data_IF_871908299193
#
_entry.id   IF_871908299193
#
_cell.length_a   1.000
_cell.length_b   1.000
_cell.length_c   1.000
_cell.angle_alpha   90.00
_cell.angle_beta   90.00
_cell.angle_gamma   90.00
#
_symmetry.space_group_name_H-M   'P 1'
#
loop_
_entity.id
_entity.type
_entity.pdbx_description
1 polymer ?
#
# COMPACT_ATOMS: atom_id res chain seq x y z
N UNK A 1 -21.24 -37.07 53.57
CA UNK A 1 -22.09 -37.27 53.24
C UNK A 1 -21.67 -36.78 51.63
N UNK A 2 -22.09 -37.78 50.86
CA UNK A 2 -21.16 -37.12 49.18
C UNK A 2 -22.35 -36.63 48.63
N UNK A 3 -21.78 -35.60 47.55
CA UNK A 3 -22.87 -35.11 46.80
C UNK A 3 -22.90 -35.32 46.00
N UNK A 4 -24.52 -35.10 45.45
CA UNK A 4 -24.86 -35.91 44.39
C UNK A 4 -25.00 -35.42 43.14
N UNK A 5 -23.44 -35.90 42.67
CA UNK A 5 -22.84 -35.70 41.26
C UNK A 5 -24.47 -35.97 40.21
N UNK A 6 -25.28 -35.02 40.24
CA UNK A 6 -26.12 -35.06 38.56
C UNK A 6 -25.35 -35.30 37.54
N UNK A 7 -25.81 -36.30 36.68
CA UNK A 7 -24.62 -36.19 35.14
C UNK A 7 -25.44 -35.06 34.79
N UNK A 8 -24.36 -33.81 34.47
CA UNK A 8 -24.81 -32.39 33.78
C UNK A 8 -24.90 -33.19 32.01
N UNK A 9 -26.01 -32.78 31.93
CA UNK A 9 -26.52 -32.91 30.37
C UNK A 9 -25.55 -32.71 29.36
N UNK A 10 -24.99 -32.32 29.41
CA UNK A 10 -23.48 -31.58 28.50
C UNK A 10 -22.29 -32.41 28.24
N UNK A 11 -22.10 -33.55 28.86
CA UNK A 11 -21.16 -34.67 28.27
C UNK A 11 -21.95 -35.74 27.80
N UNK A 12 -20.93 -35.90 26.47
CA UNK A 12 -21.78 -36.77 25.30
C UNK A 12 -20.96 -37.32 24.57
N UNK A 13 -20.75 -38.71 23.96
CA UNK A 13 -20.13 -39.59 23.14
C UNK A 13 -19.79 -39.03 21.68
N UNK A 14 -18.62 -38.91 21.31
CA UNK A 14 -18.32 -37.89 20.36
C UNK A 14 -19.09 -37.78 19.29
N UNK A 15 -19.41 -38.95 18.72
CA UNK A 15 -20.75 -38.91 17.33
C UNK A 15 -21.74 -38.22 18.17
N UNK A 16 -22.46 -37.87 19.24
CA UNK A 16 -23.73 -37.39 19.65
C UNK A 16 -23.26 -36.06 19.52
N UNK A 17 -21.95 -35.42 19.44
CA UNK A 17 -22.05 -33.67 19.61
C UNK A 17 -21.63 -33.85 18.45
N UNK A 18 -20.80 -34.55 17.48
CA UNK A 18 -20.77 -34.16 16.25
C UNK A 18 -22.03 -34.11 15.65
N UNK A 19 -23.18 -35.20 15.80
CA UNK A 19 -24.36 -34.76 15.59
C UNK A 19 -24.80 -33.40 15.32
N UNK A 20 -25.19 -33.14 16.72
CA UNK A 20 -25.97 -32.20 17.43
C UNK A 20 -25.39 -30.79 16.97
N UNK A 21 -23.73 -30.97 16.91
CA UNK A 21 -23.02 -29.44 16.48
C UNK A 21 -23.87 -29.04 14.81
N UNK A 22 -23.52 -30.42 14.00
CA UNK A 22 -24.37 -30.17 12.69
C UNK A 22 -25.93 -30.15 12.19
N UNK A 23 -26.36 -30.49 13.73
CA UNK A 23 -27.93 -30.13 13.54
C UNK A 23 -28.54 -28.96 13.61
N UNK A 24 -27.29 -27.67 14.02
CA UNK A 24 -27.65 -26.33 14.23
C UNK A 24 -28.06 -25.42 13.03
N UNK A 25 -28.27 -26.18 12.07
CA UNK A 25 -28.86 -25.50 10.71
C UNK A 25 -27.65 -24.74 10.34
N UNK A 26 -26.49 -24.90 10.32
CA UNK A 26 -24.73 -24.17 9.79
C UNK A 26 -24.32 -25.20 9.16
N UNK A 27 -24.84 -26.29 8.36
CA UNK A 27 -24.29 -27.75 7.73
C UNK A 27 -23.22 -28.04 8.34
N UNK A 28 -22.08 -28.68 8.10
CA UNK A 28 -21.64 -29.54 8.48
C UNK A 28 -20.42 -28.66 9.20
N UNK A 29 -20.80 -27.93 10.51
CA UNK A 29 -19.75 -27.22 11.33
C UNK A 29 -18.72 -28.22 11.60
N UNK A 30 -18.55 -29.11 12.16
CA UNK A 30 -18.13 -30.03 12.81
C UNK A 30 -17.60 -31.84 12.20
N UNK A 31 -16.63 -32.27 11.80
CA UNK A 31 -16.85 -33.38 11.01
C UNK A 31 -15.83 -34.74 12.09
N UNK A 32 -16.05 -35.90 12.08
CA UNK A 32 -15.91 -36.90 13.20
C UNK A 32 -14.32 -36.70 12.72
N UNK A 33 -13.61 -36.61 12.04
CA UNK A 33 -12.00 -36.30 11.53
C UNK A 33 -11.36 -35.33 12.09
N UNK A 34 -12.00 -33.98 12.30
CA UNK A 34 -12.01 -32.60 13.08
C UNK A 34 -11.71 -32.75 14.50
N UNK A 35 -12.85 -33.61 15.13
CA UNK A 35 -13.42 -33.42 16.55
C UNK A 35 -12.31 -34.58 16.93
N UNK A 36 -11.39 -35.96 16.33
CA UNK A 36 -10.58 -36.95 16.65
C UNK A 36 -9.09 -36.00 17.02
N UNK A 37 -8.92 -35.05 15.71
CA UNK A 37 -7.69 -34.31 15.97
C UNK A 37 -7.73 -33.50 16.87
N UNK A 38 -8.29 -32.60 17.02
CA UNK A 38 -8.93 -32.02 18.52
C UNK A 38 -8.93 -32.28 19.64
N UNK A 39 -9.58 -33.57 19.71
CA UNK A 39 -9.12 -34.17 21.04
C UNK A 39 -7.49 -34.95 21.55
N UNK A 40 -6.76 -35.23 20.33
CA UNK A 40 -5.28 -35.43 20.46
C UNK A 40 -4.43 -33.92 20.59
N UNK A 41 -4.88 -32.85 20.81
CA UNK A 41 -4.29 -31.48 20.54
C UNK A 41 -4.60 -31.15 22.17
N UNK A 42 -5.53 -31.61 23.31
CA UNK A 42 -5.27 -31.42 24.74
C UNK A 42 -6.43 -30.97 25.01
N UNK A 43 -7.33 -31.86 24.59
CA UNK A 43 -8.48 -31.12 25.73
C UNK A 43 -8.97 -32.00 26.73
N UNK A 44 -9.38 -31.53 27.70
CA UNK A 44 -9.85 -32.11 28.97
C UNK A 44 -10.58 -33.67 29.15
N UNK A 45 -10.00 -34.53 28.67
CA UNK A 45 -10.94 -35.91 28.62
C UNK A 45 -10.98 -36.55 30.00
N UNK A 46 -12.05 -35.72 30.89
CA UNK A 46 -12.83 -36.47 31.72
C UNK A 46 -13.24 -37.84 31.93
N UNK A 47 -12.93 -38.78 30.58
CA UNK A 47 -12.61 -40.28 30.54
C UNK A 47 -12.25 -41.14 29.45
N UNK A 48 -11.91 -40.80 28.42
CA UNK A 48 -11.62 -40.57 27.42
C UNK A 48 -12.40 -41.44 26.08
N UNK A 49 -13.73 -41.26 26.95
CA UNK A 49 -14.85 -41.52 26.61
C UNK A 49 -16.13 -41.23 25.62
N UNK A 50 -16.10 -39.85 26.92
CA UNK A 50 -17.11 -38.62 26.33
C UNK A 50 -15.98 -37.08 26.00
N UNK A 51 -17.07 -36.43 25.59
CA UNK A 51 -16.56 -34.81 25.36
C UNK A 51 -17.39 -33.78 26.01
N UNK A 52 -17.44 -33.02 27.14
CA UNK A 52 -18.27 -32.03 27.58
C UNK A 52 -18.03 -30.86 27.03
N UNK A 53 -19.30 -30.01 26.22
CA UNK A 53 -19.75 -29.18 25.07
C UNK A 53 -19.11 -27.99 25.52
N UNK A 54 -19.32 -27.76 27.08
CA UNK A 54 -19.09 -26.46 27.35
C UNK A 54 -17.48 -26.44 27.30
N UNK A 55 -16.68 -27.32 27.76
CA UNK A 55 -15.54 -27.34 27.95
C UNK A 55 -14.59 -27.27 26.40
N UNK A 56 -15.30 -27.87 25.71
CA UNK A 56 -15.14 -28.03 24.38
C UNK A 56 -15.22 -26.42 23.71
N UNK A 57 -15.92 -26.02 23.82
CA UNK A 57 -16.32 -24.66 23.21
C UNK A 57 -15.84 -23.64 23.97
N UNK A 58 -15.41 -23.92 25.02
CA UNK A 58 -14.09 -22.89 25.96
C UNK A 58 -13.01 -22.71 25.03
N UNK A 59 -11.86 -23.76 24.77
CA UNK A 59 -11.01 -23.98 24.23
C UNK A 59 -11.29 -23.94 22.68
N UNK A 60 -12.26 -24.00 22.40
CA UNK A 60 -12.19 -23.32 20.76
C UNK A 60 -12.24 -21.99 20.72
N UNK A 61 -13.23 -21.10 22.12
CA UNK A 61 -13.05 -19.77 21.94
C UNK A 61 -11.70 -19.17 22.29
N UNK A 62 -10.52 -20.01 23.53
CA UNK A 62 -9.51 -20.27 24.05
C UNK A 62 -8.61 -19.80 22.02
N UNK A 63 -8.76 -20.65 21.29
CA UNK A 63 -8.04 -20.92 20.38
C UNK A 63 -7.86 -19.72 19.45
N UNK A 64 -9.75 -19.28 19.26
CA UNK A 64 -10.02 -18.26 18.41
C UNK A 64 -9.36 -16.86 18.60
N UNK A 65 -9.51 -16.75 19.67
CA UNK A 65 -8.80 -15.28 20.30
C UNK A 65 -7.39 -15.25 20.54
N UNK A 66 -6.62 -16.33 20.62
CA UNK A 66 -5.19 -16.89 20.61
C UNK A 66 -4.91 -16.14 19.19
N UNK A 67 -5.34 -16.79 18.13
CA UNK A 67 -4.74 -16.29 16.44
C UNK A 67 -5.28 -14.83 16.46
N UNK A 68 -6.47 -14.47 16.50
CA UNK A 68 -6.23 -13.38 16.08
C UNK A 68 -5.34 -12.57 16.80
N UNK A 69 -5.13 -12.38 18.43
CA UNK A 69 -4.27 -12.00 19.15
C UNK A 69 -2.73 -11.56 18.37
N UNK A 70 -2.62 -13.07 18.10
CA UNK A 70 -1.29 -13.24 17.21
C UNK A 70 -1.13 -12.16 15.57
N UNK A 71 -1.98 -12.48 15.60
CA UNK A 71 -2.03 -11.66 14.06
C UNK A 71 -2.35 -9.93 14.32
N UNK A 72 -2.80 -9.73 15.39
CA UNK A 72 -3.16 -8.01 15.72
C UNK A 72 -1.63 -7.59 16.43
N UNK A 73 -0.95 -8.68 16.96
CA UNK A 73 0.51 -8.14 17.53
C UNK A 73 1.34 -8.26 16.37
N UNK A 74 1.17 -9.12 15.44
CA UNK A 74 2.35 -9.03 14.51
C UNK A 74 2.23 -7.75 13.03
N UNK A 75 0.79 -7.33 13.25
CA UNK A 75 -0.01 -6.19 12.31
C UNK A 75 0.87 -4.41 13.08
N UNK A 76 1.00 -4.76 14.50
CA UNK A 76 1.17 -3.33 15.41
C UNK A 76 2.90 -3.19 15.26
N UNK A 77 3.65 -5.09 15.83
CA UNK A 77 5.51 -4.79 15.50
C UNK A 77 5.40 -4.36 14.09
N UNK A 78 4.90 -4.06 12.81
CA UNK A 78 4.88 -4.37 11.73
C UNK A 78 4.45 -2.60 11.41
N UNK A 79 3.62 -2.04 11.97
CA UNK A 79 3.56 -0.97 11.88
C UNK A 79 4.50 0.27 12.73
N UNK A 80 4.57 -0.14 13.75
CA UNK A 80 5.78 0.40 14.74
C UNK A 80 7.16 0.33 13.98
N UNK A 81 7.52 -0.83 13.44
CA UNK A 81 8.67 -0.47 12.66
C UNK A 81 8.68 0.17 11.41
N UNK A 82 7.68 0.55 10.41
CA UNK A 82 7.24 1.16 9.23
C UNK A 82 7.44 2.41 9.84
N UNK A 83 7.02 2.58 11.23
CA UNK A 83 7.40 4.09 11.31
C UNK A 83 7.84 4.81 12.22
N UNK A 84 9.20 3.35 12.74
CA UNK A 84 10.40 3.77 13.24
C UNK A 84 11.39 3.97 11.89
N UNK A 85 11.12 3.18 10.54
CA UNK A 85 12.34 3.57 9.59
C UNK A 85 11.89 4.70 8.73
N UNK A 86 10.68 5.14 9.05
CA UNK A 86 10.34 6.69 8.55
C UNK A 86 10.81 7.67 8.96
N UNK A 87 10.92 7.59 10.10
CA UNK A 87 11.62 8.15 11.28
C UNK A 87 13.00 8.48 11.09
N UNK A 88 13.92 7.03 10.87
CA UNK A 88 15.06 6.85 11.01
C UNK A 88 15.98 7.31 9.03
N UNK A 89 15.15 7.24 8.30
CA UNK A 89 14.89 8.06 7.18
C UNK A 89 15.08 9.62 7.01
N UNK A 90 14.00 9.84 7.67
CA UNK A 90 13.95 11.73 7.79
C UNK A 90 15.13 11.86 9.19
N UNK A 91 15.44 11.42 9.77
CA UNK A 91 16.46 12.05 10.17
C UNK A 91 18.03 11.72 9.57
N UNK A 92 17.90 11.24 8.72
CA UNK A 92 19.26 10.53 7.90
C UNK A 92 19.07 11.67 6.84
N UNK A 93 18.18 12.15 6.25
CA UNK A 93 18.17 13.22 5.37
C UNK A 93 18.14 14.33 5.79
N UNK A 94 18.68 14.53 7.05
CA UNK A 94 18.96 16.13 7.34
C UNK A 94 20.38 16.70 6.97
N UNK A 95 20.50 16.45 5.55
CA UNK A 95 22.01 17.04 4.56
C UNK A 95 22.56 18.39 4.42
N UNK A 96 22.36 19.12 5.86
CA UNK A 96 22.52 20.58 5.73
C UNK A 96 21.37 22.07 5.18
N UNK A 97 22.12 23.17 5.49
CA UNK A 97 21.05 24.22 4.58
C UNK A 97 21.10 24.18 3.48
N UNK A 98 19.41 23.77 2.73
CA UNK A 98 19.72 24.16 1.50
C UNK A 98 19.40 25.29 0.92
N UNK A 99 20.25 25.69 -0.35
CA UNK A 99 20.70 26.83 -0.88
C UNK A 99 18.75 27.65 -1.02
N UNK A 100 18.98 28.54 -0.98
CA UNK A 100 17.88 29.28 -1.29
C UNK A 100 17.23 29.50 -2.29
N UNK A 101 15.79 29.28 -2.63
CA UNK A 101 15.08 29.16 -3.90
C UNK A 101 15.20 30.35 -4.56
N UNK A 102 15.97 30.87 -5.75
CA UNK A 102 15.97 31.78 -6.51
C UNK A 102 14.80 32.77 -6.93
N UNK A 103 13.55 31.98 -7.43
CA UNK A 103 12.41 32.73 -7.67
C UNK A 103 11.12 32.06 -7.00
N UNK A 104 11.03 31.95 -5.85
CA UNK A 104 9.33 31.51 -5.07
C UNK A 104 8.16 31.30 -5.99
N UNK A 105 8.26 32.24 -6.47
CA UNK A 105 7.12 32.43 -7.65
C UNK A 105 6.79 31.72 -8.64
N UNK A 106 8.10 31.71 -9.25
CA UNK A 106 8.27 31.08 -10.79
C UNK A 106 7.84 29.49 -10.27
N UNK A 107 8.39 29.06 -8.96
CA UNK A 107 8.31 27.88 -8.55
C UNK A 107 6.98 27.57 -8.26
N UNK A 108 6.33 28.41 -7.61
CA UNK A 108 4.36 28.03 -7.06
C UNK A 108 3.96 28.11 -7.93
N UNK A 109 4.28 29.06 -9.33
CA UNK A 109 3.45 29.00 -10.37
C UNK A 109 3.61 27.51 -11.29
N UNK A 110 4.81 26.73 -11.35
CA UNK A 110 4.97 25.92 -11.90
C UNK A 110 4.82 24.44 -10.80
N UNK A 111 4.84 24.72 -9.77
CA UNK A 111 3.74 23.80 -8.54
C UNK A 111 1.94 23.30 -8.95
N UNK A 112 2.15 24.97 -9.30
CA UNK A 112 0.13 24.36 -9.29
C UNK A 112 -0.33 24.53 -10.82
N UNK A 113 0.69 24.71 -11.68
CA UNK A 113 -0.16 24.15 -13.46
C UNK A 113 1.20 23.61 -13.95
N UNK A 114 1.36 21.82 -13.92
CA UNK A 114 1.81 21.53 -15.38
C UNK A 114 2.23 21.78 -16.78
N UNK A 115 1.48 23.00 -16.81
CA UNK A 115 1.83 23.42 -18.04
C UNK A 115 2.64 24.64 -17.89
N UNK A 116 2.32 25.19 -17.27
CA UNK A 116 3.72 26.57 -16.63
C UNK A 116 4.82 25.71 -16.12
N UNK A 117 4.71 24.54 -15.68
CA UNK A 117 6.42 23.91 -15.69
C UNK A 117 7.04 23.35 -16.76
N UNK A 118 6.18 22.51 -17.67
CA UNK A 118 6.71 22.30 -18.80
C UNK A 118 7.08 23.69 -20.03
N UNK A 119 6.44 24.77 -19.75
CA UNK A 119 6.71 25.62 -20.66
C UNK A 119 7.89 26.47 -19.88
N UNK A 120 8.52 26.60 -18.37
CA UNK A 120 9.24 27.57 -17.73
C UNK A 120 10.26 26.58 -18.01
N UNK A 121 10.35 25.22 -17.33
CA UNK A 121 11.69 24.71 -17.21
C UNK A 121 12.15 24.18 -18.55
N UNK A 122 11.10 23.55 -19.83
CA UNK A 122 11.82 22.89 -20.46
C UNK A 122 11.28 23.75 -22.04
N UNK A 123 11.37 24.86 -22.05
CA UNK A 123 11.24 25.87 -23.23
C UNK A 123 11.63 25.10 -24.32
N UNK A 124 13.02 25.00 -24.22
CA UNK A 124 13.64 23.90 -25.42
C UNK A 124 13.18 22.92 -26.15
N UNK A 125 12.51 22.29 -25.04
CA UNK A 125 11.93 21.06 -25.46
C UNK A 125 10.39 20.97 -26.12
N UNK A 126 9.74 21.95 -25.31
CA UNK A 126 8.28 22.96 -25.68
C UNK A 126 8.18 23.87 -26.76
N UNK A 127 8.72 23.96 -27.71
CA UNK A 127 9.02 24.92 -28.64
C UNK A 127 7.91 25.17 -29.50
N UNK A 128 7.32 24.38 -29.36
CA UNK A 128 5.99 24.20 -30.78
C UNK A 128 4.79 24.79 -29.97
N UNK A 129 3.67 25.41 -30.15
CA UNK A 129 2.59 25.58 -29.70
C UNK A 129 1.66 24.40 -29.14
N UNK A 130 0.86 24.00 -28.40
CA UNK A 130 -0.33 23.46 -27.90
C UNK A 130 -1.19 22.94 -28.53
N UNK A 131 -1.84 22.29 -28.95
CA UNK A 131 -2.75 21.31 -29.68
C UNK A 131 -4.15 21.30 -28.75
N UNK A 132 -4.98 21.14 -28.78
CA UNK A 132 -6.10 21.00 -27.89
C UNK A 132 -5.98 19.66 -27.38
N UNK A 133 -5.52 18.88 -28.39
CA UNK A 133 -4.98 17.21 -27.33
C UNK A 133 -4.37 17.35 -26.49
N UNK A 134 -2.93 18.27 -26.97
CA UNK A 134 -2.12 18.05 -25.62
C UNK A 134 -2.74 18.65 -24.25
N UNK A 135 -3.50 19.92 -24.40
CA UNK A 135 -4.30 20.73 -23.50
C UNK A 135 -5.30 19.38 -22.51
N UNK A 136 -5.76 18.72 -23.41
CA UNK A 136 -6.34 17.77 -22.68
C UNK A 136 -5.82 16.44 -22.29
N UNK A 137 -4.68 16.30 -22.59
CA UNK A 137 -3.51 15.28 -21.78
C UNK A 137 -2.64 15.79 -20.57
N UNK A 138 -2.40 17.10 -20.64
CA UNK A 138 -2.44 18.10 -19.09
C UNK A 138 -2.99 17.93 -18.66
N UNK A 139 -4.18 18.36 -19.01
CA UNK A 139 -5.44 18.34 -17.84
C UNK A 139 -5.50 16.99 -17.10
N UNK A 140 -5.56 15.89 -17.67
CA UNK A 140 -5.85 14.66 -16.82
C UNK A 140 -4.40 14.32 -15.93
N UNK A 141 -3.03 14.81 -16.88
CA UNK A 141 -1.84 14.78 -16.36
C UNK A 141 -1.77 15.36 -14.62
N UNK A 142 -2.18 16.30 -14.90
CA UNK A 142 -2.45 17.89 -13.68
C UNK A 142 -3.17 16.69 -12.40
N UNK A 143 -4.36 16.59 -12.75
CA UNK A 143 -5.73 15.80 -11.93
C UNK A 143 -5.10 14.32 -11.87
N UNK A 144 -4.64 13.60 -12.13
CA UNK A 144 -4.07 12.52 -12.01
C UNK A 144 -2.23 13.03 -10.90
N UNK A 145 -1.84 13.68 -10.77
CA UNK A 145 -1.02 13.80 -10.01
C UNK A 145 -1.21 14.18 -8.80
N UNK A 146 -2.05 15.41 -8.91
CA UNK A 146 -2.59 16.14 -7.87
C UNK A 146 -3.55 15.45 -6.70
N UNK A 147 -4.34 14.94 -7.49
CA UNK A 147 -5.49 14.38 -6.82
C UNK A 147 -5.56 12.65 -6.63
N UNK A 148 -4.67 12.52 -7.28
CA UNK A 148 -4.67 10.68 -8.14
C UNK A 148 -5.53 10.72 -9.06
N UNK A 149 -5.11 9.30 -9.69
CA UNK A 149 -6.73 9.09 -10.18
C UNK A 149 -5.81 8.43 -11.65
N UNK A 150 -6.77 6.77 -12.38
CA UNK A 150 -6.01 6.30 -13.76
C UNK A 150 -6.43 6.91 -14.77
N UNK A 151 -5.96 7.08 -15.93
CA UNK A 151 -6.17 7.75 -17.16
C UNK A 151 -5.49 6.59 -18.33
N UNK A 152 -6.52 6.13 -19.29
CA UNK A 152 -5.05 6.18 -20.62
C UNK A 152 -5.05 6.98 -21.45
N UNK A 153 -4.25 7.07 -21.87
CA UNK A 153 -3.75 8.49 -23.25
C UNK A 153 -3.52 7.61 -24.34
N UNK A 154 -3.86 8.09 -25.85
CA UNK A 154 -4.09 7.55 -26.60
C UNK A 154 -3.17 8.98 -27.73
N UNK A 155 -2.42 9.47 -28.46
CA UNK A 155 -1.62 9.85 -28.88
C UNK A 155 -1.10 9.79 -30.33
N UNK A 156 -1.12 10.32 -31.22
CA UNK A 156 -0.52 9.94 -32.65
C UNK A 156 1.33 9.40 -32.62
N UNK A 157 1.78 9.11 -33.20
CA UNK A 157 3.28 9.15 -33.56
C UNK A 157 3.64 10.45 -33.16
N UNK A 158 4.83 10.88 -33.17
CA UNK A 158 5.51 12.74 -33.07
C UNK A 158 5.25 13.21 -32.19
N UNK A 159 4.18 12.86 -31.27
CA UNK A 159 3.32 14.14 -30.69
C UNK A 159 3.85 14.43 -29.07
N UNK A 160 4.80 13.59 -29.23
CA UNK A 160 5.72 14.02 -27.91
C UNK A 160 5.24 13.25 -26.45
N UNK A 161 4.60 12.45 -26.82
CA UNK A 161 4.03 11.38 -25.68
C UNK A 161 5.00 10.83 -24.74
N UNK A 162 6.00 10.58 -25.24
CA UNK A 162 7.00 10.11 -24.52
C UNK A 162 7.82 11.25 -23.51
N UNK A 163 7.89 12.17 -24.09
CA UNK A 163 8.59 13.53 -23.25
C UNK A 163 7.33 14.06 -22.19
N UNK A 164 6.11 13.98 -22.25
CA UNK A 164 5.06 14.42 -21.93
C UNK A 164 4.79 13.61 -20.77
N UNK A 165 5.22 12.41 -20.47
CA UNK A 165 5.17 11.46 -19.63
C UNK A 165 6.52 11.80 -18.67
N UNK A 166 7.93 11.97 -19.07
CA UNK A 166 8.91 11.64 -18.28
C UNK A 166 8.86 13.10 -17.88
N UNK A 167 8.53 14.22 -18.48
CA UNK A 167 8.08 15.85 -17.98
C UNK A 167 7.32 15.49 -16.39
N UNK A 168 5.69 14.85 -16.84
CA UNK A 168 5.04 14.47 -15.65
C UNK A 168 5.98 13.84 -14.84
N UNK A 169 6.89 12.51 -14.61
CA UNK A 169 7.01 11.73 -13.88
C UNK A 169 8.12 12.57 -13.06
N UNK A 170 8.91 13.58 -13.98
CA UNK A 170 9.82 14.62 -13.09
C UNK A 170 9.24 15.76 -12.26
N UNK A 171 7.92 15.88 -12.63
CA UNK A 171 7.23 17.26 -12.07
C UNK A 171 6.42 16.51 -10.95
N UNK A 172 5.67 15.05 -10.97
CA UNK A 172 5.00 14.36 -9.60
C UNK A 172 6.23 14.37 -8.54
N UNK A 173 7.65 13.79 -9.06
CA UNK A 173 8.45 13.88 -8.23
C UNK A 173 8.78 15.19 -7.24
N UNK A 174 9.39 16.46 -8.28
CA UNK A 174 9.44 17.67 -7.45
C UNK A 174 8.84 18.44 -6.67
N UNK A 175 7.25 18.22 -7.58
CA UNK A 175 6.22 18.61 -6.46
C UNK A 175 6.13 17.84 -5.02
N UNK A 176 6.47 16.74 -4.82
CA UNK A 176 6.13 16.04 -3.66
C UNK A 176 4.59 15.12 -3.63
N UNK A 177 4.13 15.14 -4.74
CA UNK A 177 2.49 14.82 -4.94
C UNK A 177 2.50 13.03 -5.05
N UNK A 178 3.96 12.49 -5.10
CA UNK A 178 3.85 10.73 -4.64
C UNK A 178 4.93 10.27 -4.12
N UNK A 179 4.96 9.60 -2.92
CA UNK A 179 6.15 9.49 -2.16
C UNK A 179 6.99 8.41 -3.02
N UNK A 180 6.52 8.22 -4.43
CA UNK A 180 7.01 7.34 -4.86
C UNK A 180 6.66 7.01 -6.82
N UNK A 181 7.70 7.64 -7.32
CA UNK A 181 6.89 7.81 -8.88
C UNK A 181 7.64 6.40 -9.55
N UNK A 182 6.73 5.74 -10.65
CA UNK A 182 7.17 4.77 -11.03
C UNK A 182 7.23 4.59 -13.04
N UNK A 183 8.24 4.71 -13.42
CA UNK A 183 8.23 4.67 -15.10
C UNK A 183 8.10 3.33 -15.48
N UNK A 184 7.18 3.08 -15.96
CA UNK A 184 6.97 1.70 -17.14
C UNK A 184 7.10 1.58 -18.84
N UNK A 185 8.00 1.10 -18.86
CA UNK A 185 8.31 0.73 -20.54
C UNK A 185 8.15 -0.33 -20.85
N UNK A 186 8.08 -0.60 -21.99
CA UNK A 186 7.76 -1.71 -23.18
C UNK A 186 8.95 -2.57 -23.07
N UNK A 187 9.73 -2.53 -22.43
CA UNK A 187 10.97 -3.07 -22.30
C UNK A 187 12.38 -2.52 -21.04
N UNK A 188 12.92 -3.58 -20.60
CA UNK A 188 13.56 -2.88 -19.66
C UNK A 188 14.61 -1.98 -20.00
N UNK A 189 15.29 -1.94 -20.97
CA UNK A 189 15.92 -1.29 -22.07
C UNK A 189 15.54 0.32 -22.13
N UNK A 190 14.25 0.26 -22.63
CA UNK A 190 13.70 1.15 -22.68
C UNK A 190 13.22 2.18 -21.11
N UNK A 191 12.90 1.16 -20.84
CA UNK A 191 12.87 2.14 -19.02
C UNK A 191 14.34 2.80 -18.71
N UNK A 192 15.36 1.58 -18.86
CA UNK A 192 16.22 2.75 -18.61
C UNK A 192 16.93 4.02 -19.33
N UNK A 193 16.69 3.96 -20.54
CA UNK A 193 17.04 5.01 -21.59
C UNK A 193 15.88 6.12 -20.45
N UNK A 194 14.91 6.29 -20.38
CA UNK A 194 13.76 6.85 -20.12
C UNK A 194 14.21 7.32 -19.00
N UNK A 195 14.77 6.73 -17.84
CA UNK A 195 15.47 7.37 -16.36
C UNK A 195 16.51 8.04 -16.50
N UNK A 196 17.44 7.83 -17.62
CA UNK A 196 18.70 8.15 -17.67
C UNK A 196 18.81 9.68 -18.34
N UNK A 197 17.55 9.29 -19.36
CA UNK A 197 16.91 11.29 -19.30
C UNK A 197 16.75 12.03 -18.89
N UNK A 198 15.57 11.80 -18.02
CA UNK A 198 14.77 12.43 -16.57
C UNK A 198 16.07 12.90 -15.62
N UNK A 199 17.06 11.77 -15.79
CA UNK A 199 18.30 12.16 -14.99
C UNK A 199 18.96 13.62 -15.30
N UNK A 200 19.29 13.19 -16.58
CA UNK A 200 19.99 14.09 -17.18
C UNK A 200 19.55 15.55 -17.04
N UNK A 201 18.33 15.45 -17.41
CA UNK A 201 17.40 16.82 -17.32
C UNK A 201 17.59 17.40 -16.13
N UNK A 202 17.35 16.76 -14.57
CA UNK A 202 17.69 17.22 -13.42
C UNK A 202 19.24 17.78 -13.38
N UNK A 203 20.39 17.26 -13.91
CA UNK A 203 21.48 17.77 -13.44
C UNK A 203 22.12 18.72 -14.46
N UNK A 204 21.33 19.57 -15.69
CA UNK A 204 22.16 20.05 -16.71
C UNK A 204 20.70 20.97 -16.75
N UNK A 205 19.45 21.05 -16.20
CA UNK A 205 19.08 22.32 -16.33
C UNK A 205 18.99 23.34 -15.15
N UNK A 206 19.54 24.18 -15.42
CA UNK A 206 20.37 25.34 -14.41
C UNK A 206 18.78 26.27 -13.71
N UNK A 207 17.64 26.24 -14.50
CA UNK A 207 16.44 26.72 -13.45
C UNK A 207 15.74 25.63 -13.18
N UNK A 208 16.00 24.68 -13.24
CA UNK A 208 15.29 23.37 -12.57
C UNK A 208 16.93 23.44 -11.14
N UNK A 209 17.90 23.51 -11.13
CA UNK A 209 18.49 23.58 -10.08
C UNK A 209 18.72 24.79 -9.23
N UNK A 210 18.37 26.00 -9.57
CA UNK A 210 17.72 27.27 -9.23
C UNK A 210 16.97 27.25 -7.89
N UNK A 211 15.99 26.30 -9.01
CA UNK A 211 14.37 26.13 -7.72
C UNK A 211 14.50 25.16 -7.42
N UNK A 212 15.13 23.93 -7.66
CA UNK A 212 15.02 22.70 -7.10
C UNK A 212 16.28 22.41 -6.65
N UNK A 213 17.17 23.41 -5.64
CA UNK A 213 18.52 22.81 -5.89
C UNK A 213 18.70 22.17 -4.17
N UNK A 214 17.63 22.14 -4.01
CA UNK A 214 17.24 20.30 -3.31
C UNK A 214 16.14 19.71 -3.04
N UNK A 215 15.87 18.74 -2.17
CA UNK A 215 15.03 18.02 -1.94
C UNK A 215 13.33 18.31 -1.72
N UNK A 216 12.48 17.37 -1.98
CA UNK A 216 10.72 18.22 -2.08
C UNK A 216 11.07 18.96 -0.68
N UNK A 217 10.23 19.66 -0.59
CA UNK A 217 10.23 20.59 1.06
C UNK A 217 8.81 20.06 1.35
N UNK A 218 8.54 19.75 2.71
CA UNK A 218 7.72 19.11 3.34
C UNK A 218 6.32 18.99 3.08
#
# INVERSE_FOLDING_TARGET
>A
MTPNNSPSNLTMRPATLVRRVNQAGFGTVLSERRLKTHRQSDINTSDGKSVDLLKYAAWLTFLYFRDENKTRDYNERKRKQAEKNAEEVRAAQDIGELPAVVDPERKKASLASFRAFCETYFGEVFYLPWSEDHLRVIKKIERSVTKGGLFAMAMPRGSGKTVLCQTAVAWAALSGAASFVCLIAASAERGKDLLENIKTWLETNSLLQEDFHGGIPE
#
